data_IF_274591623626
#
_entry.id   IF_274591623626
#
_cell.length_a   1.000
_cell.length_b   1.000
_cell.length_c   1.000
_cell.angle_alpha   90.00
_cell.angle_beta   90.00
_cell.angle_gamma   90.00
#
_symmetry.space_group_name_H-M   'P 1'
#
loop_
_entity.id
_entity.type
_entity.pdbx_description
1 polymer ?
#
# COMPACT_ATOMS: atom_id res chain seq x y z
N UNK A 1 -8.06 -8.91 24.84
CA UNK A 1 -8.18 -7.90 24.19
C UNK A 1 -7.12 -7.98 23.14
N UNK A 2 -7.29 -7.80 21.79
CA UNK A 2 -6.21 -7.65 20.46
C UNK A 2 -4.86 -6.74 20.96
N UNK A 3 -4.14 -6.67 20.60
CA UNK A 3 -2.93 -5.95 19.94
C UNK A 3 -2.67 -6.09 18.75
N UNK A 4 -2.18 -4.70 18.58
CA UNK A 4 -1.89 -4.48 16.66
C UNK A 4 -1.00 -5.46 16.34
N UNK A 5 0.14 -6.32 16.79
CA UNK A 5 0.82 -7.10 16.68
C UNK A 5 0.16 -8.25 16.60
N UNK A 6 -1.33 -8.46 16.95
CA UNK A 6 -1.81 -9.94 16.78
C UNK A 6 -2.96 -9.63 15.27
N UNK A 7 -2.78 -8.78 14.86
CA UNK A 7 -3.46 -8.11 13.67
C UNK A 7 -2.92 -8.27 12.49
N UNK A 8 -3.36 -8.97 11.54
CA UNK A 8 -3.04 -9.14 9.92
C UNK A 8 -3.55 -8.16 9.25
N UNK A 9 -3.59 -7.47 8.13
CA UNK A 9 -3.76 -6.43 7.54
C UNK A 9 -3.64 -6.74 6.11
N UNK A 10 -4.21 -7.53 5.24
CA UNK A 10 -4.13 -7.56 3.56
C UNK A 10 -4.85 -6.60 2.88
N UNK A 11 -4.60 -5.88 1.45
CA UNK A 11 -5.94 -4.86 1.28
C UNK A 11 -5.25 -5.59 -0.44
N UNK A 12 -6.35 -5.60 -1.50
CA UNK A 12 -5.98 -5.65 -2.65
C UNK A 12 -6.58 -4.28 -3.64
N UNK A 13 -5.71 -3.38 -4.22
CA UNK A 13 -6.43 -2.43 -4.80
C UNK A 13 -6.72 -1.17 -4.07
N UNK A 14 -5.89 -1.43 -2.78
CA UNK A 14 -6.77 -0.56 -1.64
C UNK A 14 -5.96 1.29 -2.19
N UNK A 15 -7.11 2.12 -2.11
CA UNK A 15 -6.87 3.79 -2.39
C UNK A 15 -6.48 4.29 -1.69
N UNK A 16 -5.77 5.59 -1.52
CA UNK A 16 -5.18 5.97 -0.54
C UNK A 16 -6.53 6.82 0.68
N UNK A 17 -6.13 6.18 2.01
CA UNK A 17 -7.42 5.87 2.79
C UNK A 17 -6.87 7.19 4.42
N UNK A 18 -6.19 8.05 4.18
CA UNK A 18 -5.60 8.95 5.52
C UNK A 18 -4.65 10.24 5.06
N UNK A 19 -4.22 10.92 5.93
CA UNK A 19 -3.50 11.77 5.56
C UNK A 19 -2.08 11.45 5.87
N UNK A 20 -1.12 12.21 6.05
CA UNK A 20 0.44 11.79 6.24
C UNK A 20 0.34 11.00 7.62
N UNK A 21 -0.40 11.54 8.70
CA UNK A 21 -0.22 11.44 10.24
C UNK A 21 -0.82 10.42 10.39
N UNK A 22 -2.15 9.81 9.63
CA UNK A 22 -2.74 8.13 9.48
C UNK A 22 -1.66 7.59 8.97
N UNK A 23 -1.04 8.03 7.82
CA UNK A 23 -0.25 6.74 7.24
C UNK A 23 1.16 6.22 8.26
N UNK A 24 1.61 7.37 9.08
CA UNK A 24 2.61 7.54 9.62
C UNK A 24 2.50 6.36 10.91
N UNK A 25 1.34 6.73 11.54
CA UNK A 25 0.74 6.16 12.88
C UNK A 25 0.10 4.77 12.62
N UNK A 26 -0.25 4.37 11.21
CA UNK A 26 -0.64 3.28 10.67
C UNK A 26 0.77 2.71 10.53
N UNK A 27 1.36 2.49 9.72
CA UNK A 27 2.83 2.20 9.58
C UNK A 27 3.40 1.59 10.78
N UNK A 28 3.49 2.78 11.86
CA UNK A 28 4.19 2.17 13.16
C UNK A 28 3.15 1.42 14.75
N UNK A 29 1.92 0.57 13.98
CA UNK A 29 0.84 0.34 14.80
C UNK A 29 0.88 -0.83 14.46
N UNK A 30 0.70 -1.10 13.38
CA UNK A 30 0.90 -2.44 12.63
C UNK A 30 1.24 -3.07 11.69
N UNK A 31 2.36 -4.34 12.48
CA UNK A 31 3.71 -4.41 11.76
C UNK A 31 3.37 -6.09 10.57
N UNK A 32 2.17 -6.35 10.48
CA UNK A 32 1.76 -6.68 9.00
C UNK A 32 0.44 -5.80 8.72
N UNK A 33 0.97 -5.01 7.63
CA UNK A 33 0.26 -4.58 7.07
C UNK A 33 0.47 -4.42 5.76
N UNK A 34 0.13 -4.94 4.59
CA UNK A 34 0.20 -5.59 2.98
C UNK A 34 -0.90 -4.81 2.11
N UNK A 35 -0.78 -4.01 1.17
CA UNK A 35 -1.47 -3.50 -0.34
C UNK A 35 -1.03 -4.58 -1.12
N UNK A 36 -1.59 -5.19 -1.95
CA UNK A 36 -1.87 -5.87 -2.97
C UNK A 36 -2.21 -4.90 -4.14
N UNK A 37 -1.01 -4.72 -5.41
CA UNK A 37 -1.20 -4.12 -6.24
C UNK A 37 -1.29 -4.86 -7.38
N UNK A 38 -2.20 -4.77 -8.44
CA UNK A 38 -1.48 -5.76 -9.82
C UNK A 38 -1.44 -4.50 -10.96
N UNK A 39 -0.44 -4.75 -11.72
CA UNK A 39 -0.14 -3.94 -13.21
C UNK A 39 -0.20 -2.09 -12.55
N UNK A 40 -0.88 -1.92 -13.40
CA UNK A 40 -1.68 -0.87 -13.43
C UNK A 40 -3.19 -0.08 -12.89
N UNK A 41 -3.96 -0.83 -11.85
CA UNK A 41 -4.79 -0.70 -11.57
C UNK A 41 -4.54 1.19 -10.91
N UNK A 42 -5.74 1.82 -11.29
CA UNK A 42 -6.08 3.28 -11.05
C UNK A 42 -6.05 3.27 -9.68
N UNK A 43 -6.71 2.51 -8.97
CA UNK A 43 -7.66 2.32 -7.43
C UNK A 43 -6.16 3.00 -6.39
N UNK A 44 -5.29 2.15 -6.51
CA UNK A 44 -4.50 2.50 -5.14
C UNK A 44 -3.89 4.00 -5.70
N UNK A 45 -3.89 4.59 -7.14
CA UNK A 45 -3.40 5.53 -6.95
C UNK A 45 -4.40 7.02 -7.09
N UNK A 46 -5.77 6.68 -6.28
CA UNK A 46 -7.09 7.70 -5.77
C UNK A 46 -6.64 7.73 -4.18
N UNK A 47 -7.03 8.54 -3.23
CA UNK A 47 -7.10 10.29 -3.95
C UNK A 47 -5.32 10.36 -4.24
N UNK A 48 -4.69 11.43 -5.67
CA UNK A 48 -3.74 12.22 -5.82
C UNK A 48 -2.14 12.02 -4.57
N UNK A 49 -1.31 11.69 -5.11
CA UNK A 49 -0.13 12.32 -3.87
C UNK A 49 0.32 13.62 -3.89
N UNK A 50 -0.07 14.40 -4.68
CA UNK A 50 0.28 16.09 -5.04
C UNK A 50 -1.13 16.57 -4.87
N UNK A 51 -0.93 17.55 -4.66
CA UNK A 51 -2.18 18.86 -5.03
C UNK A 51 -2.67 18.77 -3.40
N UNK A 52 -3.91 19.50 -3.13
CA UNK A 52 -4.14 19.99 -2.04
C UNK A 52 -4.93 18.88 -1.40
N UNK A 53 -6.20 17.47 -1.84
CA UNK A 53 -6.47 16.43 -1.49
C UNK A 53 -5.91 15.57 -1.75
N UNK A 54 -4.10 15.60 -1.25
CA UNK A 54 -3.36 14.93 -0.91
C UNK A 54 -3.52 13.83 0.35
N UNK A 55 -3.64 12.79 -0.53
CA UNK A 55 -3.35 11.70 0.93
C UNK A 55 -2.17 10.22 0.71
N UNK A 56 -2.42 9.65 1.22
CA UNK A 56 -1.10 9.02 1.70
C UNK A 56 -1.01 7.08 1.91
N UNK A 57 -0.90 6.83 1.63
CA UNK A 57 -0.44 4.90 1.84
C UNK A 57 -0.08 4.51 3.05
N UNK A 58 -0.19 3.61 3.62
CA UNK A 58 1.37 3.37 4.48
C UNK A 58 1.85 2.20 3.81
N UNK A 59 2.98 1.52 4.21
CA UNK A 59 3.40 0.33 3.97
C UNK A 59 3.39 -0.95 4.84
N UNK A 60 2.99 -2.24 3.58
CA UNK A 60 3.82 -2.54 2.81
C UNK A 60 3.17 -2.62 1.36
N UNK A 61 3.90 -2.19 0.50
CA UNK A 61 2.89 -2.47 -1.15
C UNK A 61 3.73 -3.70 -1.77
N UNK A 62 2.78 -4.81 -2.31
CA UNK A 62 3.43 -5.84 -2.94
C UNK A 62 2.90 -6.12 -4.04
N UNK A 63 3.81 -5.52 -5.32
CA UNK A 63 3.68 -5.04 -6.66
C UNK A 63 3.48 -6.19 -7.89
N UNK A 64 2.42 -6.76 -8.18
CA UNK A 64 2.64 -7.69 -9.49
C UNK A 64 2.75 -7.03 -10.64
N UNK A 65 3.89 -6.48 -11.40
CA UNK A 65 3.53 -6.34 -12.16
C UNK A 65 3.67 -7.25 -13.64
N UNK A 66 2.58 -7.92 -13.43
CA UNK A 66 2.41 -9.22 -14.19
C UNK A 66 0.73 -9.90 -14.07
N UNK A 67 0.94 -10.99 -14.52
CA UNK A 67 -0.86 -11.67 -14.55
C UNK A 67 -1.49 -12.07 -12.89
N UNK A 68 -0.34 -12.13 -12.10
CA UNK A 68 -0.66 -12.91 -10.44
C UNK A 68 -0.42 -14.07 -10.83
N UNK A 69 -0.34 -14.86 -12.12
CA UNK A 69 -0.40 -16.35 -12.43
C UNK A 69 0.57 -16.81 -10.83
N UNK A 70 0.05 -18.10 -10.68
CA UNK A 70 0.69 -19.10 -9.57
C UNK A 70 2.33 -19.21 -9.83
N UNK A 71 2.84 -18.70 -9.14
CA UNK A 71 4.47 -18.84 -9.63
C UNK A 71 5.49 -17.69 -10.19
N UNK A 72 4.35 -16.54 -10.31
CA UNK A 72 5.21 -15.13 -10.50
C UNK A 72 5.40 -14.34 -9.79
N UNK A 73 6.46 -13.56 -10.40
CA UNK A 73 7.15 -12.85 -9.22
C UNK A 73 6.69 -11.82 -8.81
N UNK A 74 6.84 -11.13 -7.48
CA UNK A 74 6.46 -9.62 -7.11
C UNK A 74 7.55 -8.92 -6.46
N UNK A 75 7.19 -7.62 -6.58
CA UNK A 75 8.30 -7.04 -5.57
C UNK A 75 7.52 -6.07 -4.47
N UNK A 76 8.33 -6.42 -3.22
CA UNK A 76 8.09 -5.82 -2.12
C UNK A 76 8.36 -3.98 -2.44
N UNK A 77 7.75 -3.36 -1.64
CA UNK A 77 7.98 -2.03 -1.57
C UNK A 77 8.02 -1.75 -0.51
N UNK A 78 8.74 -1.03 -0.11
CA UNK A 78 9.29 -0.65 1.64
C UNK A 78 8.98 1.08 1.89
N UNK A 79 8.79 1.05 1.30
CA UNK A 79 8.15 2.57 1.67
C UNK A 79 6.42 3.04 1.03
N UNK A 80 6.14 4.10 1.89
CA UNK A 80 4.43 3.92 1.77
C UNK A 80 3.49 4.49 0.49
N UNK A 81 4.68 5.53 -0.14
CA UNK A 81 4.51 6.12 -1.48
C UNK A 81 5.40 6.55 -2.01
N UNK A 82 6.70 5.94 -2.36
CA UNK A 82 7.81 5.77 -3.09
C UNK A 82 7.60 6.27 -4.73
N UNK A 83 8.35 6.82 -5.05
CA UNK A 83 8.46 7.02 -6.62
C UNK A 83 8.77 5.52 -7.35
N UNK A 84 8.48 4.82 -6.99
CA UNK A 84 8.76 2.73 -7.95
C UNK A 84 7.29 1.98 -7.39
N UNK A 85 7.95 1.10 -7.91
CA UNK A 85 6.63 -0.18 -8.22
C UNK A 85 5.12 0.55 -8.74
N UNK A 86 3.86 0.58 -8.31
CA UNK A 86 3.21 1.04 -9.33
C UNK A 86 2.80 2.60 -9.46
N UNK A 87 3.79 3.24 -8.74
CA UNK A 87 3.98 4.95 -8.59
C UNK A 87 5.39 5.08 -10.40
N UNK A 88 5.65 4.17 -11.08
CA UNK A 88 6.28 4.23 -12.33
C UNK A 88 6.08 4.68 -13.52
#
# INVERSE_FOLDING_TARGET
MWTPENVRLVTFGQPRTGDYDFATWHDATFPYAYRIVHQNDPVPHIPPRLGRDKLFHHRYEVWYNNSMAVGQPYTICQEADGDYCSNT
#
